data_IF_490545025714
#
_entry.id   IF_490545025714
#
_cell.length_a   1.000
_cell.length_b   1.000
_cell.length_c   1.000
_cell.angle_alpha   90.00
_cell.angle_beta   90.00
_cell.angle_gamma   90.00
#
_symmetry.space_group_name_H-M   'P 1'
#
loop_
_entity.id
_entity.type
_entity.pdbx_description
1 polymer ?
#
# COMPACT_ATOMS: atom_id res chain seq x y z
N UNK A 1 -18.67 20.22 15.72
CA UNK A 1 -19.50 20.88 14.93
C UNK A 1 -20.65 21.89 15.01
N UNK A 2 -20.77 23.22 14.38
CA UNK A 2 -22.27 24.08 14.68
C UNK A 2 -23.51 22.78 14.25
N UNK A 3 -24.50 22.78 15.02
CA UNK A 3 -25.78 22.47 14.24
C UNK A 3 -26.27 22.93 13.07
N UNK A 4 -25.87 23.82 12.64
CA UNK A 4 -26.35 24.64 11.46
C UNK A 4 -25.90 23.77 9.96
N UNK A 5 -24.38 23.78 10.34
CA UNK A 5 -23.76 23.01 9.59
C UNK A 5 -23.81 21.36 9.54
N UNK A 6 -24.38 20.71 10.58
CA UNK A 6 -24.57 19.61 10.22
C UNK A 6 -26.12 19.26 9.45
N UNK A 7 -26.98 20.40 9.76
CA UNK A 7 -28.21 20.32 9.31
C UNK A 7 -28.16 20.50 7.58
N UNK A 8 -26.90 20.96 7.13
CA UNK A 8 -26.72 21.35 5.47
C UNK A 8 -26.56 19.95 4.76
N UNK A 9 -24.99 19.96 5.78
CA UNK A 9 -24.40 18.34 5.47
C UNK A 9 -25.88 16.81 5.28
N UNK A 10 -26.60 17.16 5.90
CA UNK A 10 -28.08 16.37 6.20
C UNK A 10 -28.70 16.57 4.81
N UNK A 11 -29.22 18.04 4.42
CA UNK A 11 -29.59 18.20 3.12
C UNK A 11 -29.05 17.79 2.10
N UNK A 12 -27.71 17.77 1.70
CA UNK A 12 -26.69 17.66 0.99
C UNK A 12 -26.56 15.59 0.40
N UNK A 13 -26.69 15.15 2.07
CA UNK A 13 -26.04 13.49 1.90
C UNK A 13 -27.28 12.79 2.09
N UNK A 14 -27.83 13.37 2.75
CA UNK A 14 -29.10 12.38 3.92
C UNK A 14 -28.40 12.38 5.07
N UNK A 15 -29.70 12.46 6.20
CA UNK A 15 -29.72 12.82 7.89
C UNK A 15 -28.94 10.56 8.00
N UNK A 16 -29.20 10.20 7.32
CA UNK A 16 -28.94 8.30 7.43
C UNK A 16 -27.29 8.58 6.79
N UNK A 17 -26.20 9.79 6.37
CA UNK A 17 -25.30 9.95 5.85
C UNK A 17 -24.57 10.60 6.54
N UNK A 18 -25.02 11.05 7.94
CA UNK A 18 -24.00 12.32 8.27
C UNK A 18 -24.43 11.63 9.82
N UNK A 19 -22.97 10.82 10.23
CA UNK A 19 -22.70 10.65 11.85
C UNK A 19 -22.37 11.60 12.50
N UNK A 20 -22.95 11.79 13.78
CA UNK A 20 -21.86 13.14 14.99
C UNK A 20 -22.35 12.67 16.13
N UNK A 21 -22.49 11.42 16.33
CA UNK A 21 -22.62 10.49 17.73
C UNK A 21 -21.34 10.19 18.39
N UNK A 22 -20.82 10.48 19.48
CA UNK A 22 -19.96 10.14 19.88
C UNK A 22 -19.11 8.58 19.38
N UNK A 23 -19.64 7.81 19.09
CA UNK A 23 -19.92 6.62 19.29
C UNK A 23 -19.40 6.20 17.86
N UNK A 24 -20.31 6.85 17.39
CA UNK A 24 -19.83 6.90 15.48
C UNK A 24 -18.44 7.46 15.46
N UNK A 25 -18.70 8.93 15.81
CA UNK A 25 -16.94 9.61 15.84
C UNK A 25 -16.07 8.68 15.83
N UNK A 26 -16.08 8.27 16.97
CA UNK A 26 -14.90 7.59 17.11
C UNK A 26 -14.41 6.36 16.28
N UNK A 27 -15.28 5.38 15.65
CA UNK A 27 -14.85 4.77 14.30
C UNK A 27 -14.29 5.21 13.34
N UNK A 28 -14.38 6.38 13.06
CA UNK A 28 -13.78 7.14 12.33
C UNK A 28 -12.65 7.79 12.60
N UNK A 29 -12.29 7.47 13.72
CA UNK A 29 -10.85 8.43 14.38
C UNK A 29 -10.00 7.50 14.34
N UNK A 30 -9.44 6.55 14.01
CA UNK A 30 -8.16 5.74 13.32
C UNK A 30 -8.23 4.96 12.69
N UNK A 31 -7.04 4.39 12.00
CA UNK A 31 -6.49 3.27 10.70
C UNK A 31 -5.60 2.59 11.17
N UNK A 32 -4.78 1.90 10.54
CA UNK A 32 -3.77 0.76 10.93
C UNK A 32 -2.74 1.20 11.52
N UNK A 33 -2.38 2.51 11.77
CA UNK A 33 -1.39 2.87 12.70
C UNK A 33 -2.02 2.91 14.45
N UNK A 34 -1.39 3.40 14.86
CA UNK A 34 -1.14 3.84 16.61
C UNK A 34 -2.01 4.84 17.05
N UNK A 35 -1.97 6.15 15.92
CA UNK A 35 -2.95 7.02 15.75
C UNK A 35 -4.37 7.55 16.16
N UNK A 36 -4.51 8.47 16.90
CA UNK A 36 -6.25 8.55 16.79
C UNK A 36 -6.69 9.75 17.31
N UNK A 37 -7.50 10.37 16.35
CA UNK A 37 -8.13 11.32 16.55
C UNK A 37 -9.66 11.83 16.16
N UNK A 38 -10.73 11.76 16.67
CA UNK A 38 -11.82 12.10 16.33
C UNK A 38 -12.06 13.18 15.37
N UNK A 39 -12.67 12.87 13.85
CA UNK A 39 -13.56 14.17 13.39
C UNK A 39 -14.66 14.62 14.47
N UNK A 40 -15.33 15.81 13.92
CA UNK A 40 -16.30 16.52 14.24
C UNK A 40 -17.51 16.00 14.03
N UNK A 41 -17.44 15.38 12.36
CA UNK A 41 -18.92 15.13 11.54
C UNK A 41 -18.09 13.86 10.39
N UNK A 42 -18.83 12.73 10.15
CA UNK A 42 -18.64 12.07 9.55
C UNK A 42 -19.59 11.89 8.37
N UNK A 43 -19.05 11.99 6.81
CA UNK A 43 -19.92 12.15 5.48
C UNK A 43 -19.79 10.79 5.07
N UNK A 44 -21.17 10.26 4.43
CA UNK A 44 -20.63 8.73 3.62
C UNK A 44 -22.10 9.32 2.31
N UNK A 45 -20.82 10.09 1.36
CA UNK A 45 -21.87 10.47 -0.04
C UNK A 45 -22.17 9.32 -0.83
N UNK A 46 -22.87 9.64 -1.68
CA UNK A 46 -23.35 8.33 -2.37
C UNK A 46 -23.36 8.78 -4.26
N UNK A 47 -22.64 9.79 -4.59
CA UNK A 47 -22.06 9.67 -5.79
C UNK A 47 -21.50 11.62 -5.93
N UNK A 48 -20.35 11.70 -6.93
CA UNK A 48 -19.81 12.98 -6.91
C UNK A 48 -20.43 14.61 -6.76
N UNK A 49 -21.57 14.06 -7.00
CA UNK A 49 -22.75 15.40 -6.83
C UNK A 49 -22.65 16.17 -5.40
N UNK A 50 -22.69 14.89 -4.30
CA UNK A 50 -22.29 15.05 -2.94
C UNK A 50 -21.53 15.45 -2.39
N UNK A 51 -20.18 14.57 -2.93
CA UNK A 51 -18.85 15.11 -2.69
C UNK A 51 -18.85 16.13 -3.06
N UNK A 52 -19.07 17.16 -4.10
CA UNK A 52 -18.52 18.34 -4.52
C UNK A 52 -19.30 19.41 -3.75
N UNK A 53 -20.84 19.60 -3.37
CA UNK A 53 -21.76 20.29 -2.38
C UNK A 53 -20.62 20.20 -0.96
N UNK A 54 -20.19 18.63 -0.55
CA UNK A 54 -19.61 18.71 1.02
C UNK A 54 -18.29 19.59 0.89
N UNK A 55 -17.79 19.19 0.05
CA UNK A 55 -16.36 20.01 -0.03
C UNK A 55 -16.50 21.49 -0.57
N UNK A 56 -17.36 21.59 -0.92
CA UNK A 56 -17.62 23.44 -1.28
C UNK A 56 -18.18 24.00 0.02
N UNK A 57 -19.32 23.50 0.43
CA UNK A 57 -19.59 23.98 1.94
C UNK A 57 -18.07 23.83 2.87
N UNK A 58 -17.81 23.19 2.94
CA UNK A 58 -16.31 23.17 4.03
C UNK A 58 -15.47 23.95 3.51
N UNK A 59 -15.32 24.48 1.98
CA UNK A 59 -14.20 25.34 1.51
C UNK A 59 -14.87 27.05 1.98
N UNK A 60 -16.67 26.91 1.99
CA UNK A 60 -16.86 28.39 2.15
C UNK A 60 -16.66 28.53 3.81
N UNK A 61 -16.97 27.49 4.77
CA UNK A 61 -16.67 27.42 6.20
C UNK A 61 -15.31 27.60 6.83
N UNK A 62 -13.86 26.66 6.02
CA UNK A 62 -12.80 26.78 5.99
C UNK A 62 -12.83 25.34 7.33
N UNK A 63 -13.60 24.23 7.01
CA UNK A 63 -13.82 22.85 7.61
C UNK A 63 -12.61 22.14 6.91
N UNK A 64 -11.76 21.22 8.15
CA UNK A 64 -10.74 20.41 6.99
C UNK A 64 -11.91 19.23 6.65
N UNK A 65 -11.04 18.63 5.27
CA UNK A 65 -11.90 17.58 4.86
C UNK A 65 -10.72 16.60 5.22
N UNK A 66 -10.91 15.44 5.59
CA UNK A 66 -10.03 14.39 5.32
C UNK A 66 -10.69 12.52 4.40
N UNK A 67 -10.54 12.54 3.83
CA UNK A 67 -11.04 11.50 2.88
C UNK A 67 -10.31 10.52 2.94
N UNK A 68 -11.49 9.35 2.96
CA UNK A 68 -11.07 8.09 3.78
C UNK A 68 -11.51 6.69 3.35
N UNK A 69 -11.23 6.28 2.52
CA UNK A 69 -11.87 4.57 2.25
C UNK A 69 -12.14 3.95 3.57
N UNK A 70 -11.68 2.52 3.84
CA UNK A 70 -11.89 1.27 4.50
C UNK A 70 -10.77 1.92 5.97
N UNK A 71 -10.08 2.74 6.02
CA UNK A 71 -8.97 3.04 7.22
C UNK A 71 -7.90 2.30 7.06
N UNK A 72 -7.30 1.01 6.07
CA UNK A 72 -6.34 -0.14 6.30
C UNK A 72 -5.09 0.60 5.89
N UNK A 73 -4.75 1.96 5.64
CA UNK A 73 -3.32 2.71 5.45
C UNK A 73 -2.98 2.73 7.13
N UNK A 74 -1.35 2.77 6.57
CA UNK A 74 -0.02 2.35 7.73
C UNK A 74 0.91 3.77 7.71
N UNK A 75 0.26 4.79 7.53
CA UNK A 75 0.63 6.47 7.77
C UNK A 75 -0.08 7.34 8.44
N UNK A 76 -1.22 7.08 9.12
CA UNK A 76 -2.03 8.04 9.59
C UNK A 76 -2.82 8.85 8.38
N UNK A 77 -2.48 8.61 7.46
CA UNK A 77 -3.21 9.68 6.75
C UNK A 77 -4.32 9.54 6.52
N UNK A 78 -5.53 8.95 6.80
CA UNK A 78 -6.59 9.07 7.06
C UNK A 78 -7.59 9.36 8.39
N UNK A 79 -6.47 9.61 9.60
CA UNK A 79 -6.82 10.07 10.50
C UNK A 79 -6.95 11.50 10.62
N UNK A 80 -8.05 12.27 11.32
CA UNK A 80 -8.47 13.74 11.00
C UNK A 80 -8.15 14.26 12.34
N UNK A 81 -6.28 14.47 12.42
CA UNK A 81 -5.97 15.36 13.50
C UNK A 81 -6.39 17.15 13.79
N UNK A 82 -6.77 17.23 12.91
CA UNK A 82 -7.69 18.91 12.79
C UNK A 82 -8.98 18.38 13.52
N UNK A 83 -9.81 17.40 13.11
CA UNK A 83 -11.21 17.30 13.37
C UNK A 83 -11.95 17.13 12.06
N UNK A 84 -12.80 18.00 12.00
CA UNK A 84 -13.59 19.08 10.41
C UNK A 84 -14.27 17.20 9.98
N UNK A 85 -14.53 17.07 8.98
CA UNK A 85 -15.19 16.27 8.09
C UNK A 85 -14.72 15.31 7.65
N UNK A 86 -14.31 13.79 8.10
CA UNK A 86 -14.34 12.76 7.24
C UNK A 86 -15.37 12.46 6.63
N UNK A 87 -14.73 12.61 5.27
CA UNK A 87 -15.44 12.12 3.93
C UNK A 87 -15.18 10.42 3.66
N UNK A 88 -16.24 9.70 4.13
CA UNK A 88 -16.28 7.97 4.13
C UNK A 88 -16.71 7.97 2.53
N UNK A 89 -15.78 7.36 1.62
CA UNK A 89 -16.36 7.17 0.38
C UNK A 89 -17.18 5.55 0.15
N UNK A 90 -17.34 4.94 1.60
CA UNK A 90 -17.66 3.31 1.07
C UNK A 90 -19.00 3.63 1.01
N UNK A 91 -19.73 3.98 0.60
CA UNK A 91 -20.92 3.88 -0.11
C UNK A 91 -21.15 4.01 -1.85
N UNK A 92 -20.05 4.83 -1.96
CA UNK A 92 -19.51 5.10 -3.74
C UNK A 92 -18.82 3.37 -4.04
N UNK A 93 -19.60 2.50 -4.57
CA UNK A 93 -18.75 1.01 -4.18
C UNK A 93 -19.52 0.09 -5.48
N UNK A 94 -19.90 1.15 -6.50
CA UNK A 94 -20.45 0.11 -7.24
C UNK A 94 -19.60 0.10 -8.66
N UNK A 95 -19.47 -0.76 -9.76
CA UNK A 95 -18.55 -1.10 -10.83
C UNK A 95 -19.73 -0.09 -12.04
N UNK A 96 -19.02 1.03 -12.43
CA UNK A 96 -20.04 1.69 -14.05
C UNK A 96 -19.98 1.00 -15.09
N UNK A 97 -18.86 0.70 -15.13
CA UNK A 97 -18.56 -0.09 -16.66
C UNK A 97 -17.59 -1.42 -16.64
N UNK A 98 -17.98 -2.36 -17.16
CA UNK A 98 -16.71 -3.40 -17.75
C UNK A 98 -16.45 -3.53 -19.18
N UNK A 99 -15.60 -2.85 -20.17
CA UNK A 99 -15.62 -2.67 -21.04
C UNK A 99 -14.53 -3.94 -21.59
N UNK A 100 -15.30 -4.89 -22.07
CA UNK A 100 -14.28 -6.06 -22.39
C UNK A 100 -13.35 -5.84 -23.63
N UNK A 101 -13.96 -4.79 -24.49
CA UNK A 101 -12.80 -4.78 -25.86
C UNK A 101 -12.13 -4.02 -25.78
N UNK A 102 -12.08 -2.78 -25.12
CA UNK A 102 -11.19 -2.16 -24.72
C UNK A 102 -10.19 -2.49 -23.42
N UNK A 103 -10.33 -3.45 -22.46
CA UNK A 103 -10.06 -4.23 -21.75
C UNK A 103 -9.81 -2.99 -20.49
N UNK A 104 -11.01 -2.40 -19.58
CA UNK A 104 -10.85 -1.09 -19.18
C UNK A 104 -12.27 -1.54 -18.13
N UNK A 105 -11.79 -0.65 -16.96
CA UNK A 105 -13.31 -0.89 -15.74
C UNK A 105 -13.36 0.51 -15.42
N UNK A 106 -14.42 1.31 -15.51
CA UNK A 106 -15.00 2.46 -14.78
C UNK A 106 -15.68 1.94 -13.51
N UNK A 107 -15.17 2.68 -12.27
CA UNK A 107 -15.66 2.40 -10.68
C UNK A 107 -15.85 3.43 -10.12
N UNK A 108 -16.60 3.39 -9.11
CA UNK A 108 -16.62 4.65 -8.49
C UNK A 108 -14.93 4.25 -6.90
N UNK A 109 -14.95 5.05 -6.12
CA UNK A 109 -13.96 5.20 -5.27
C UNK A 109 -13.77 4.59 -4.09
N UNK A 110 -15.18 3.85 -3.90
CA UNK A 110 -15.32 3.23 -2.47
C UNK A 110 -15.70 1.45 -2.88
N UNK A 111 -15.10 1.84 -4.11
CA UNK A 111 -15.11 -0.30 -4.79
C UNK A 111 -14.02 -1.22 -3.45
N UNK A 112 -14.17 -1.99 -3.09
CA UNK A 112 -13.27 -2.77 -2.46
C UNK A 112 -12.19 -3.52 -3.73
N UNK A 113 -11.31 -3.62 -3.12
CA UNK A 113 -10.32 -3.83 -4.65
C UNK A 113 -10.34 -5.64 -4.98
N UNK A 114 -10.44 -6.47 -3.87
CA UNK A 114 -10.63 -8.13 -3.87
C UNK A 114 -12.56 -8.14 -4.82
N UNK A 115 -13.04 -7.00 -4.24
CA UNK A 115 -14.84 -7.29 -5.15
C UNK A 115 -14.43 -7.03 -6.90
N UNK A 116 -13.58 -5.82 -6.98
CA UNK A 116 -13.16 -5.30 -8.22
C UNK A 116 -12.64 -6.62 -9.22
N UNK A 117 -11.91 -7.13 -8.30
CA UNK A 117 -10.65 -8.13 -9.12
C UNK A 117 -11.67 -9.10 -9.61
N UNK A 118 -12.45 -9.85 -8.36
CA UNK A 118 -13.37 -11.24 -8.79
C UNK A 118 -14.47 -10.22 -9.56
N UNK A 119 -15.08 -9.14 -10.04
CA UNK A 119 -16.08 -9.00 -10.85
C UNK A 119 -14.89 -9.01 -12.84
N UNK A 120 -14.01 -8.44 -12.99
CA UNK A 120 -13.64 -8.63 -14.18
C UNK A 120 -12.61 -10.16 -14.17
N UNK A 121 -12.27 -10.93 -12.92
CA UNK A 121 -11.86 -12.33 -13.45
C UNK A 121 -12.76 -13.16 -13.91
N UNK A 122 -14.22 -13.06 -13.47
CA UNK A 122 -15.15 -13.37 -14.39
C UNK A 122 -15.40 -13.66 -15.57
N UNK A 123 -14.87 -13.17 -16.34
CA UNK A 123 -14.77 -12.31 -17.95
C UNK A 123 -13.43 -12.29 -18.45
N UNK A 124 -12.31 -13.59 -17.28
CA UNK A 124 -11.17 -13.45 -17.84
C UNK A 124 -10.37 -12.36 -18.34
N UNK A 125 -10.45 -11.44 -17.99
CA UNK A 125 -9.69 -9.94 -17.70
C UNK A 125 -9.29 -10.24 -15.73
N UNK A 126 -8.10 -9.11 -15.72
CA UNK A 126 -7.51 -9.03 -14.75
C UNK A 126 -7.01 -8.00 -14.10
N UNK A 127 -7.53 -7.25 -12.89
CA UNK A 127 -6.58 -5.90 -12.49
C UNK A 127 -5.96 -6.56 -11.33
N UNK A 128 -4.22 -6.37 -12.07
CA UNK A 128 -3.27 -6.70 -10.80
C UNK A 128 -2.70 -6.42 -9.23
N UNK A 129 -3.22 -4.70 -9.55
CA UNK A 129 -2.55 -4.57 -8.18
C UNK A 129 -3.19 -5.16 -6.91
N UNK A 130 -2.58 -5.70 -5.92
CA UNK A 130 -2.38 -7.06 -4.86
C UNK A 130 -2.18 -5.91 -3.44
N UNK A 131 -2.90 -5.17 -3.17
CA UNK A 131 -2.31 -4.54 -1.61
C UNK A 131 -2.36 -5.89 -0.70
N UNK A 132 -1.47 -5.88 0.61
CA UNK A 132 -1.50 -6.93 1.49
C UNK A 132 -3.48 -6.69 2.14
N UNK A 133 -3.94 -5.56 2.15
CA UNK A 133 -5.09 -4.93 2.41
C UNK A 133 -6.32 -5.75 1.50
N UNK A 134 -6.27 -6.07 0.82
CA UNK A 134 -6.92 -6.02 -0.78
C UNK A 134 -8.60 -6.29 -0.36
N UNK A 135 -9.01 -7.22 0.86
CA UNK A 135 -10.18 -7.51 1.22
C UNK A 135 -10.71 -6.20 1.97
N UNK A 136 -9.65 -5.07 2.40
CA UNK A 136 -9.95 -3.72 3.43
C UNK A 136 -9.51 -2.74 2.40
N UNK A 137 -9.27 -2.79 1.20
CA UNK A 137 -8.92 -1.49 1.04
C UNK A 137 -9.74 -0.98 -0.63
N UNK A 138 -9.76 0.30 -1.05
CA UNK A 138 -10.75 0.72 -1.64
C UNK A 138 -10.06 1.39 -2.79
N UNK A 139 -10.21 1.48 -4.19
CA UNK A 139 -9.70 1.65 -5.28
C UNK A 139 -9.51 3.36 -5.31
N UNK A 140 -10.31 4.16 -4.36
CA UNK A 140 -9.85 5.69 -4.20
C UNK A 140 -8.89 5.30 -3.25
N UNK A 141 -8.77 4.53 -2.52
CA UNK A 141 -7.59 4.70 -1.07
C UNK A 141 -6.39 4.26 -1.71
N UNK A 142 -6.36 3.09 -2.88
CA UNK A 142 -4.75 2.52 -3.54
C UNK A 142 -4.34 3.41 -4.35
N UNK A 143 -5.47 4.35 -5.42
CA UNK A 143 -4.70 4.98 -5.78
C UNK A 143 -4.02 6.42 -5.03
N UNK A 144 -5.49 6.66 -4.05
CA UNK A 144 -4.01 8.30 -3.17
C UNK A 144 -3.06 7.59 -2.83
N UNK A 145 -2.75 6.62 -2.62
CA UNK A 145 -1.36 6.39 -1.76
C UNK A 145 -0.50 5.46 -2.54
N UNK A 146 -1.12 5.57 -4.21
CA UNK A 146 -0.38 4.77 -4.84
C UNK A 146 -0.10 3.00 -4.70
N UNK A 147 -0.87 2.46 -4.26
CA UNK A 147 -0.33 1.30 -3.34
C UNK A 147 -0.13 -0.36 -4.28
N UNK A 148 0.74 -0.49 -4.08
CA UNK A 148 1.51 -1.44 -4.13
C UNK A 148 1.29 -3.11 -3.90
N UNK A 149 1.82 -4.25 -3.67
CA UNK A 149 1.86 -5.61 -3.33
C UNK A 149 2.95 -6.41 -4.03
N UNK A 150 2.70 -7.78 -3.42
CA UNK A 150 3.54 -8.62 -3.83
C UNK A 150 3.68 -8.79 -5.46
N UNK A 151 2.72 -8.52 -6.06
CA UNK A 151 3.09 -8.68 -7.43
C UNK A 151 3.58 -7.65 -8.19
N UNK A 152 4.05 -6.27 -7.62
CA UNK A 152 4.77 -5.10 -8.25
C UNK A 152 5.93 -5.71 -9.42
N UNK A 153 6.23 -6.15 -9.08
CA UNK A 153 7.22 -6.44 -9.96
C UNK A 153 7.26 -7.19 -11.40
N UNK A 154 6.28 -7.59 -11.59
CA UNK A 154 5.24 -7.93 -13.00
C UNK A 154 5.00 -6.71 -13.05
N UNK A 155 4.05 -7.07 -12.32
CA UNK A 155 2.54 -5.91 -12.64
C UNK A 155 2.69 -4.70 -12.23
N UNK A 156 3.79 -3.94 -11.98
CA UNK A 156 3.51 -2.48 -11.41
C UNK A 156 2.55 -2.46 -10.29
N UNK A 157 2.66 -0.49 -10.46
CA UNK A 157 1.50 -0.31 -8.43
C UNK A 157 0.14 0.03 -9.71
N UNK A 158 -0.59 0.64 -8.40
CA UNK A 158 -1.62 1.16 -9.13
C UNK A 158 -1.73 2.32 -9.75
N UNK A 159 -1.07 3.07 -10.11
CA UNK A 159 -0.90 4.34 -10.58
C UNK A 159 -0.81 3.88 -12.25
N UNK A 160 0.22 2.92 -12.15
CA UNK A 160 -0.07 2.15 -14.03
C UNK A 160 -0.82 1.58 -14.36
N UNK A 161 -1.89 1.26 -13.82
CA UNK A 161 -3.30 0.68 -14.07
C UNK A 161 -4.51 2.32 -14.77
N UNK A 162 -4.34 3.29 -13.67
CA UNK A 162 -4.90 4.81 -13.83
C UNK A 162 -4.75 5.02 -15.62
N UNK A 163 -6.03 5.26 -15.94
CA UNK A 163 -6.47 5.91 -17.18
C UNK A 163 -7.14 7.02 -17.44
N UNK A 164 -7.74 7.28 -16.12
CA UNK A 164 -8.43 8.42 -16.19
C UNK A 164 -9.03 8.47 -14.66
N UNK A 165 -9.19 9.77 -13.88
CA UNK A 165 -9.76 9.76 -12.39
C UNK A 165 -11.18 10.55 -12.73
N UNK A 166 -12.24 11.06 -11.63
CA UNK A 166 -12.74 11.79 -11.14
C UNK A 166 -12.67 12.19 -10.08
N UNK A 167 -12.24 13.93 -9.85
CA UNK A 167 -11.96 13.84 -8.68
C UNK A 167 -12.69 15.28 -8.33
N UNK A 168 -12.88 15.75 -7.08
CA UNK A 168 -13.36 17.10 -6.26
C UNK A 168 -12.52 17.60 -5.79
N UNK A 169 -12.65 18.79 -6.31
CA UNK A 169 -11.17 19.73 -6.10
C UNK A 169 -11.65 20.61 -4.60
N UNK A 170 -10.89 21.87 -4.14
CA UNK A 170 -11.02 22.29 -2.78
C UNK A 170 -12.61 23.25 -2.43
N UNK A 171 -12.44 23.24 -4.20
CA UNK A 171 -13.65 24.35 -4.04
C UNK A 171 -14.58 24.05 -4.60
N UNK A 172 -14.86 22.72 -4.15
CA UNK A 172 -15.76 21.94 -5.16
C UNK A 172 -16.04 21.57 -6.28
N UNK A 173 -15.28 22.11 -7.38
CA UNK A 173 -15.13 21.75 -8.71
C UNK A 173 -15.02 20.33 -8.92
N UNK A 174 -15.51 19.95 -10.03
CA UNK A 174 -15.01 18.42 -11.03
C UNK A 174 -14.59 18.06 -11.53
N UNK A 175 -13.17 17.78 -11.74
CA UNK A 175 -12.25 17.47 -12.66
C UNK A 175 -12.40 15.95 -13.37
N UNK A 176 -12.46 16.01 -14.22
CA UNK A 176 -12.17 14.84 -15.15
C UNK A 176 -10.57 14.81 -15.98
N UNK A 177 -10.02 13.69 -15.94
CA UNK A 177 -8.87 13.49 -16.33
C UNK A 177 -8.82 11.96 -17.24
N UNK A 178 -8.44 12.38 -18.28
CA UNK A 178 -7.81 11.44 -18.86
C UNK A 178 -9.31 10.67 -20.01
N UNK A 179 -8.92 9.09 -20.31
CA UNK A 179 -10.27 8.35 -21.21
C UNK A 179 -9.59 7.20 -21.28
N UNK A 180 -10.72 6.31 -22.43
CA UNK A 180 -10.14 5.14 -22.71
C UNK A 180 -8.86 5.17 -23.86
N UNK A 181 -8.18 5.89 -24.14
CA UNK A 181 -7.16 6.09 -24.63
C UNK A 181 -6.16 5.60 -24.06
N UNK A 182 -5.02 4.75 -24.81
CA UNK A 182 -4.41 4.32 -24.54
C UNK A 182 -2.99 5.66 -24.51
N UNK A 183 -2.80 6.45 -25.35
CA UNK A 183 -2.12 7.81 -25.76
C UNK A 183 -2.88 9.05 -25.98
N UNK A 184 -2.23 9.80 -24.56
CA UNK A 184 -3.18 10.54 -24.19
C UNK A 184 -1.63 11.66 -24.26
N UNK A 185 -1.35 12.98 -24.69
CA UNK A 185 -0.22 14.06 -24.21
C UNK A 185 -0.61 15.22 -24.51
N UNK A 186 -1.78 15.25 -24.28
CA UNK A 186 -2.69 17.11 -24.32
C UNK A 186 -2.64 17.51 -22.96
N UNK A 187 -1.74 18.50 -22.74
CA UNK A 187 -1.02 18.97 -21.58
C UNK A 187 -0.38 17.94 -20.29
N UNK A 188 -0.37 18.08 -18.97
CA UNK A 188 0.30 17.60 -18.14
C UNK A 188 -0.56 16.43 -17.80
N UNK A 189 -0.03 15.42 -16.93
CA UNK A 189 -0.34 14.05 -16.65
C UNK A 189 -1.24 14.77 -15.44
N UNK A 190 -2.68 14.90 -15.41
CA UNK A 190 -3.14 14.98 -14.08
C UNK A 190 -3.27 13.80 -13.47
N UNK A 191 -3.75 12.78 -13.98
CA UNK A 191 -3.72 11.18 -13.15
C UNK A 191 -2.51 10.88 -12.30
N UNK A 192 -1.46 11.23 -12.59
CA UNK A 192 -0.17 11.22 -12.03
C UNK A 192 0.11 12.36 -10.84
N UNK A 193 -0.39 13.47 -10.90
CA UNK A 193 -0.59 14.51 -9.87
C UNK A 193 -1.59 14.07 -8.77
N UNK A 194 -2.81 13.41 -9.31
CA UNK A 194 -3.82 13.27 -8.21
C UNK A 194 -3.61 11.57 -7.38
N UNK A 195 -2.35 10.57 -8.48
CA UNK A 195 -2.24 9.31 -7.73
C UNK A 195 -0.68 9.53 -6.53
N UNK A 196 -1.25 9.13 -5.38
CA UNK A 196 -0.13 9.03 -4.54
C UNK A 196 -0.19 10.33 -3.56
N UNK A 197 -1.26 11.17 -4.10
CA UNK A 197 -1.90 12.83 -3.21
C UNK A 197 -2.02 12.14 -2.02
N UNK A 198 -2.22 11.39 -1.30
CA UNK A 198 -3.23 10.75 -0.13
C UNK A 198 -4.17 12.06 -0.03
N UNK A 199 -4.99 12.28 -1.02
CA UNK A 199 -6.35 13.21 -0.83
C UNK A 199 -5.98 14.67 -0.67
N UNK A 200 -5.16 14.82 -0.57
CA UNK A 200 -4.02 16.31 -0.16
C UNK A 200 -4.42 17.71 -1.37
N UNK A 201 -4.73 16.89 -2.31
CA UNK A 201 -4.62 17.81 -4.01
C UNK A 201 -6.68 17.62 -4.85
N UNK A 202 -7.23 16.60 -4.06
CA UNK A 202 -8.73 15.98 -4.38
C UNK A 202 -9.01 15.23 -3.88
N UNK A 203 -10.55 15.05 -4.06
CA UNK A 203 -11.60 13.73 -3.43
C UNK A 203 -11.88 12.79 -4.85
N UNK A 204 -11.22 11.58 -5.01
CA UNK A 204 -11.41 11.26 -5.95
C UNK A 204 -12.36 10.18 -5.72
N UNK A 205 -13.54 10.23 -6.87
CA UNK A 205 -14.63 9.72 -6.76
C UNK A 205 -15.21 8.68 -7.48
N UNK A 206 -14.46 8.53 -8.90
CA UNK A 206 -14.37 7.72 -9.77
C UNK A 206 -13.29 7.24 -10.45
N UNK A 207 -12.97 6.06 -11.25
CA UNK A 207 -11.55 5.53 -11.37
C UNK A 207 -11.79 4.53 -12.81
N UNK A 208 -11.36 4.88 -13.71
CA UNK A 208 -11.05 4.34 -15.10
C UNK A 208 -9.72 3.23 -15.11
N UNK A 209 -9.89 2.09 -15.43
CA UNK A 209 -8.73 1.40 -14.67
C UNK A 209 -8.51 0.66 -16.26
N UNK A 210 -7.37 0.75 -16.17
CA UNK A 210 -6.70 -0.26 -17.56
C UNK A 210 -6.82 -1.99 -16.57
N UNK A 211 -7.34 -3.01 -17.22
CA UNK A 211 -7.65 -4.27 -17.41
C UNK A 211 -6.53 -5.07 -18.44
N UNK A 212 -6.06 -6.30 -17.80
CA UNK A 212 -5.18 -7.12 -18.74
C UNK A 212 -5.94 -8.80 -18.81
N UNK A 213 -5.05 -9.09 -19.36
CA UNK A 213 -5.43 -10.84 -19.57
C UNK A 213 -5.47 -11.48 -18.59
N UNK A 214 -6.27 -12.37 -17.87
CA UNK A 214 -6.26 -12.82 -16.71
C UNK A 214 -5.26 -13.92 -16.95
N UNK A 215 -3.17 -14.21 -16.22
CA UNK A 215 -2.79 -15.46 -16.57
C UNK A 215 -3.69 -16.43 -15.83
N UNK A 216 -3.80 -17.61 -17.14
CA UNK A 216 -4.15 -18.59 -16.35
C UNK A 216 -3.39 -19.82 -15.79
N UNK A 217 -2.30 -19.73 -15.81
CA UNK A 217 -1.32 -20.64 -15.26
C UNK A 217 -0.45 -20.10 -14.07
N UNK A 218 -0.41 -20.75 -12.85
CA UNK A 218 0.77 -20.50 -12.48
C UNK A 218 1.50 -21.20 -11.51
N UNK A 219 3.36 -21.16 -11.30
CA UNK A 219 3.81 -22.13 -10.63
C UNK A 219 4.65 -21.40 -9.76
N UNK A 220 4.55 -22.08 -8.54
CA UNK A 220 5.19 -21.12 -7.26
C UNK A 220 6.62 -22.38 -6.72
N UNK A 221 7.85 -21.53 -6.29
CA UNK A 221 8.82 -22.18 -5.92
C UNK A 221 9.26 -21.61 -4.12
N UNK A 222 9.11 -22.65 -3.48
CA UNK A 222 10.01 -22.31 -1.72
C UNK A 222 11.64 -22.38 -2.15
N UNK A 223 12.29 -21.78 -1.78
CA UNK A 223 13.84 -21.53 -1.93
C UNK A 223 14.89 -21.50 -0.59
N UNK A 224 15.01 -22.23 0.07
CA UNK A 224 16.05 -22.16 1.26
C UNK A 224 17.42 -21.95 1.00
N UNK A 225 17.75 -20.59 1.95
CA UNK A 225 19.34 -20.37 1.39
C UNK A 225 19.79 -20.14 2.79
N UNK A 226 21.13 -20.93 3.15
CA UNK A 226 22.28 -20.51 4.26
C UNK A 226 22.37 -19.39 4.40
N UNK A 227 22.57 -18.39 3.38
CA UNK A 227 23.31 -17.18 3.83
C UNK A 227 22.23 -16.44 3.05
N UNK A 228 21.93 -14.65 3.82
CA UNK A 228 21.05 -13.88 3.18
C UNK A 228 21.19 -13.45 1.86
N UNK A 229 22.91 -13.15 1.48
CA UNK A 229 23.40 -12.84 0.50
C UNK A 229 23.13 -13.73 -0.83
N UNK A 230 23.40 -14.90 -0.39
CA UNK A 230 22.75 -16.28 -1.53
C UNK A 230 21.47 -15.72 -1.94
N UNK A 231 20.52 -15.43 -1.17
CA UNK A 231 19.11 -15.17 -1.52
C UNK A 231 19.35 -13.69 -2.51
N UNK A 232 19.92 -12.65 -1.97
CA UNK A 232 19.76 -11.43 -2.56
C UNK A 232 20.72 -11.24 -3.89
N UNK A 233 21.94 -12.09 -4.18
CA UNK A 233 22.28 -12.66 -5.58
C UNK A 233 21.36 -13.20 -6.27
N UNK A 234 20.54 -14.08 -5.88
CA UNK A 234 19.91 -14.68 -6.19
C UNK A 234 18.33 -14.00 -7.31
N UNK A 235 17.85 -13.37 -6.09
CA UNK A 235 17.15 -12.34 -6.73
C UNK A 235 17.87 -11.05 -7.88
N UNK A 236 19.45 -10.70 -7.96
CA UNK A 236 19.23 -10.22 -9.09
C UNK A 236 19.95 -11.03 -9.99
N UNK A 237 20.10 -12.08 -9.74
CA UNK A 237 20.22 -13.24 -10.83
C UNK A 237 19.21 -13.42 -11.77
N UNK A 238 18.25 -14.02 -10.93
CA UNK A 238 16.72 -14.07 -12.05
C UNK A 238 16.63 -13.18 -12.77
N UNK A 239 16.65 -11.92 -12.28
CA UNK A 239 16.15 -10.73 -13.19
C UNK A 239 17.27 -10.36 -14.29
N UNK A 240 18.65 -10.41 -13.74
CA UNK A 240 20.11 -10.66 -15.42
C UNK A 240 19.19 -11.48 -16.15
N UNK A 241 18.85 -12.80 -15.50
CA UNK A 241 18.25 -13.34 -16.95
C UNK A 241 17.38 -13.32 -17.47
N UNK A 242 16.51 -11.87 -17.45
CA UNK A 242 15.29 -11.26 -18.38
C UNK A 242 14.09 -11.84 -17.49
N UNK A 243 14.11 -12.79 -16.61
CA UNK A 243 13.38 -13.40 -15.99
C UNK A 243 12.34 -12.27 -15.03
N UNK A 244 11.32 -12.39 -15.59
CA UNK A 244 10.22 -11.25 -14.00
C UNK A 244 9.13 -12.48 -13.79
N UNK A 245 9.29 -12.42 -12.58
CA UNK A 245 8.28 -13.52 -11.92
C UNK A 245 7.59 -12.68 -11.63
N UNK A 246 6.06 -13.15 -11.45
CA UNK A 246 4.84 -12.37 -10.73
C UNK A 246 5.44 -11.88 -9.17
N UNK A 247 5.61 -12.86 -8.49
CA UNK A 247 5.98 -12.54 -7.25
C UNK A 247 7.68 -13.25 -6.80
N UNK A 248 8.24 -12.08 -6.26
CA UNK A 248 9.85 -12.39 -5.46
C UNK A 248 10.05 -11.82 -3.96
N UNK A 249 9.16 -12.98 -3.37
CA UNK A 249 9.55 -12.56 -1.84
C UNK A 249 10.40 -12.87 -1.00
N UNK A 250 10.45 -12.59 0.35
CA UNK A 250 11.64 -12.68 1.07
C UNK A 250 11.21 -12.60 2.66
N UNK A 251 11.40 -13.78 2.86
CA UNK A 251 11.94 -13.74 4.72
C UNK A 251 12.71 -14.08 5.34
N UNK A 252 13.09 -13.62 6.22
CA UNK A 252 14.59 -13.60 6.95
C UNK A 252 14.42 -14.68 8.09
N UNK A 253 15.26 -15.29 8.56
CA UNK A 253 15.44 -16.35 9.48
C UNK A 253 14.11 -16.06 10.76
N UNK A 254 13.97 -14.37 11.26
CA UNK A 254 13.49 -13.97 12.35
C UNK A 254 12.52 -14.42 11.98
N UNK A 255 11.21 -14.20 10.41
CA UNK A 255 10.39 -14.29 10.31
C UNK A 255 9.87 -15.84 10.33
N UNK A 256 10.91 -16.38 9.61
CA UNK A 256 10.79 -18.18 9.26
C UNK A 256 10.42 -18.67 10.75
N UNK A 257 11.08 -17.84 11.77
CA UNK A 257 11.16 -19.21 12.99
C UNK A 257 9.92 -18.26 13.86
N UNK A 258 9.03 -17.15 13.78
CA UNK A 258 8.06 -16.68 14.01
C UNK A 258 6.72 -17.12 13.27
N UNK A 259 6.86 -17.61 12.02
CA UNK A 259 5.52 -17.99 11.36
C UNK A 259 6.09 -19.39 11.71
N UNK A 260 6.48 -20.32 12.19
CA UNK A 260 7.12 -21.69 12.58
C UNK A 260 6.58 -21.87 14.13
N UNK A 261 6.88 -20.97 14.81
CA UNK A 261 6.26 -21.09 16.14
C UNK A 261 4.61 -21.03 15.96
N UNK A 262 4.07 -19.90 15.57
CA UNK A 262 2.88 -19.81 15.48
C UNK A 262 1.99 -21.29 14.55
N UNK A 263 2.56 -21.52 13.21
CA UNK A 263 1.84 -22.10 12.62
C UNK A 263 1.99 -23.45 12.39
N UNK A 264 3.16 -23.81 12.62
CA UNK A 264 3.88 -25.17 12.85
C UNK A 264 3.69 -25.66 11.26
N UNK A 265 4.40 -25.23 10.06
CA UNK A 265 4.04 -25.22 8.78
C UNK A 265 5.18 -26.07 8.54
N UNK A 266 6.04 -26.25 9.34
CA UNK A 266 7.36 -27.40 8.99
C UNK A 266 8.36 -26.90 8.43
N UNK A 267 8.65 -25.39 8.29
CA UNK A 267 9.50 -24.45 7.87
C UNK A 267 11.08 -24.52 8.32
N UNK A 268 11.55 -25.05 7.73
CA UNK A 268 13.14 -24.93 8.24
C UNK A 268 13.57 -23.91 9.02
N UNK A 269 14.43 -23.95 10.42
CA UNK A 269 14.74 -23.18 11.27
C UNK A 269 15.96 -23.02 10.73
N UNK A 270 16.75 -23.37 10.68
CA UNK A 270 18.26 -23.67 10.30
C UNK A 270 18.76 -23.18 9.20
N UNK A 271 18.14 -22.07 8.64
CA UNK A 271 18.12 -21.68 7.19
C UNK A 271 18.36 -19.66 8.09
N UNK A 272 18.68 -18.63 6.99
CA UNK A 272 18.98 -17.34 7.46
C UNK A 272 17.81 -16.68 6.02
N UNK A 273 17.74 -17.50 4.95
CA UNK A 273 16.40 -16.88 4.21
C UNK A 273 15.54 -17.92 3.37
N UNK A 274 14.45 -17.29 2.90
CA UNK A 274 13.65 -18.54 2.37
C UNK A 274 13.30 -17.40 0.99
N UNK A 275 13.01 -17.66 -0.04
CA UNK A 275 12.47 -16.52 -1.45
C UNK A 275 11.29 -17.96 -1.75
N UNK A 276 10.12 -16.61 -1.77
CA UNK A 276 9.05 -17.65 -2.53
C UNK A 276 8.95 -16.94 -3.61
N UNK A 277 8.43 -17.53 -4.98
CA UNK A 277 8.62 -17.39 -6.16
C UNK A 277 7.77 -17.32 -6.98
N UNK A 278 7.03 -16.76 -7.67
CA UNK A 278 5.72 -16.85 -8.72
C UNK A 278 6.44 -16.47 -9.85
N UNK A 279 5.96 -17.74 -11.01
CA UNK A 279 5.28 -17.04 -12.19
C UNK A 279 4.46 -17.69 -12.59
N UNK A 280 3.66 -16.34 -13.49
CA UNK A 280 2.44 -17.24 -14.08
C UNK A 280 2.38 -16.48 -15.55
N UNK A 281 1.75 -16.97 -16.19
CA UNK A 281 1.14 -16.73 -17.45
C UNK A 281 -0.08 -17.03 -18.23
N UNK A 282 -0.12 -17.07 -19.61
CA UNK A 282 -1.45 -17.78 -20.60
C UNK A 282 -0.61 -19.35 -20.92
N UNK A 283 0.53 -19.46 -21.02
CA UNK A 283 1.19 -20.79 -21.49
C UNK A 283 1.47 -21.22 -20.50
N UNK A 284 0.78 -22.61 -20.28
CA UNK A 284 1.50 -23.58 -19.12
C UNK A 284 2.85 -23.95 -19.30
N UNK A 285 3.51 -24.46 -20.66
CA UNK A 285 4.95 -24.64 -20.79
C UNK A 285 5.42 -23.91 -21.05
N UNK A 286 5.27 -22.46 -21.23
CA UNK A 286 6.23 -21.27 -20.83
C UNK A 286 6.60 -21.36 -19.19
N UNK A 287 5.30 -21.35 -18.69
CA UNK A 287 5.11 -20.83 -17.33
C UNK A 287 6.31 -21.72 -16.09
N UNK A 288 5.84 -23.39 -17.23
CA UNK A 288 6.87 -24.30 -16.52
C UNK A 288 8.22 -24.26 -17.05
N UNK A 289 8.65 -23.82 -17.83
CA UNK A 289 9.92 -23.62 -18.40
C UNK A 289 10.63 -22.20 -17.51
N UNK A 290 9.84 -21.42 -17.48
CA UNK A 290 10.43 -20.27 -16.33
C UNK A 290 10.63 -20.40 -15.44
N UNK A 291 9.76 -21.60 -14.16
CA UNK A 291 9.98 -21.59 -12.96
C UNK A 291 11.05 -22.60 -13.06
N UNK A 292 11.43 -24.03 -13.75
CA UNK A 292 12.59 -24.51 -14.21
C UNK A 292 13.61 -23.76 -14.43
N UNK A 293 14.09 -22.62 -14.75
CA UNK A 293 15.00 -21.78 -15.40
C UNK A 293 15.27 -20.88 -13.44
N UNK A 294 14.38 -20.24 -13.03
CA UNK A 294 14.22 -19.97 -11.79
C UNK A 294 15.06 -21.01 -10.59
N UNK A 295 14.59 -22.07 -10.98
CA UNK A 295 14.99 -22.99 -10.19
C UNK A 295 16.61 -23.58 -10.07
N UNK A 296 16.80 -23.67 -11.66
CA UNK A 296 18.21 -24.05 -11.74
C UNK A 296 19.75 -22.43 -11.25
N UNK A 297 18.41 -21.43 -11.46
CA UNK A 297 19.83 -20.45 -10.86
C UNK A 297 19.52 -19.89 -9.74
N UNK A 298 18.76 -20.72 -8.60
CA UNK A 298 18.54 -20.54 -7.71
C UNK A 298 20.16 -21.45 -6.83
N UNK A 299 19.55 -22.88 -7.72
CA UNK A 299 20.88 -23.64 -7.05
C UNK A 299 22.25 -23.13 -7.34
N UNK A 300 22.41 -22.52 -8.68
CA UNK A 300 23.65 -22.01 -8.81
C UNK A 300 24.30 -20.70 -8.02
N UNK A 301 23.34 -20.12 -7.72
CA UNK A 301 23.31 -19.16 -6.71
C UNK A 301 23.81 -19.48 -4.68
N UNK A 302 23.36 -21.04 -4.95
CA UNK A 302 23.66 -21.70 -3.45
C UNK A 302 22.26 -22.25 -2.62
N UNK A 303 21.15 -21.91 -3.44
CA UNK A 303 19.90 -22.52 -2.35
C UNK A 303 20.21 -24.45 -1.84
N UNK A 304 19.93 -24.32 -0.40
CA UNK A 304 20.25 -25.45 -0.32
C UNK A 304 18.96 -26.20 -0.72
N UNK A 305 17.68 -25.76 -0.58
CA UNK A 305 16.50 -26.79 -1.66
C UNK A 305 15.72 -25.79 -1.95
N UNK A 306 15.37 -26.45 -3.32
CA UNK A 306 14.40 -25.84 -4.11
C UNK A 306 13.26 -26.52 -4.06
N UNK A 307 12.19 -26.36 -3.71
CA UNK A 307 10.82 -26.80 -3.92
C UNK A 307 9.73 -26.32 -4.45
N UNK A 308 9.71 -26.61 -5.73
CA UNK A 308 8.68 -26.17 -6.46
C UNK A 308 7.29 -27.08 -6.63
N UNK A 309 5.92 -26.45 -6.83
CA UNK A 309 4.88 -26.97 -6.20
C UNK A 309 4.35 -27.82 -7.24
N UNK A 310 4.16 -29.09 -7.33
CA UNK A 310 3.26 -29.93 -8.22
C UNK A 310 2.07 -29.51 -8.44
N UNK A 311 0.86 -28.76 -7.57
CA UNK A 311 -0.21 -28.87 -7.68
C UNK A 311 -0.68 -27.63 -6.82
N UNK A 312 -1.69 -27.01 -7.36
CA UNK A 312 -2.35 -26.03 -6.92
C UNK A 312 -2.58 -26.18 -5.24
N UNK A 313 -2.80 -27.08 -4.63
CA UNK A 313 -3.48 -27.56 -3.03
C UNK A 313 -1.55 -27.07 -2.41
N UNK A 314 -0.44 -27.93 -2.84
CA UNK A 314 1.11 -27.42 -2.31
C UNK A 314 1.33 -25.52 -2.46
N UNK A 315 0.78 -25.28 -3.77
CA UNK A 315 1.10 -23.79 -4.28
C UNK A 315 0.26 -22.83 -2.99
N UNK A 316 -0.95 -23.30 -2.96
CA UNK A 316 -1.50 -22.72 -1.74
C UNK A 316 -0.99 -22.66 -0.30
N UNK A 317 -0.17 -24.22 -0.04
CA UNK A 317 0.13 -23.68 1.11
C UNK A 317 1.40 -23.08 1.39
N UNK A 318 2.08 -22.96 0.22
CA UNK A 318 3.19 -21.92 -0.21
C UNK A 318 2.99 -20.72 0.48
N UNK A 319 1.98 -20.24 -0.55
CA UNK A 319 1.76 -18.95 -0.60
C UNK A 319 0.90 -18.94 0.75
N UNK A 320 0.04 -19.96 1.89
CA UNK A 320 -0.20 -19.80 3.42
C UNK A 320 0.73 -19.27 4.30
N UNK A 321 2.04 -19.45 4.22
CA UNK A 321 3.18 -19.05 4.83
C UNK A 321 3.72 -17.92 5.10
N UNK A 322 3.40 -17.57 3.48
CA UNK A 322 4.12 -16.04 3.33
C UNK A 322 2.94 -14.90 3.68
N UNK A 323 1.82 -15.43 4.03
CA UNK A 323 1.04 -14.60 4.24
C UNK A 323 0.66 -14.51 5.63
N UNK A 324 0.55 -15.61 6.28
CA UNK A 324 0.85 -15.68 7.60
C UNK A 324 1.49 -14.94 8.45
N UNK A 325 2.82 -14.53 7.94
CA UNK A 325 3.88 -13.83 8.87
C UNK A 325 2.73 -12.29 9.73
N UNK A 326 2.61 -11.77 9.06
CA UNK A 326 1.78 -10.42 9.59
C UNK A 326 0.87 -10.90 11.04
N UNK A 327 -0.42 -12.01 11.09
CA UNK A 327 -0.65 -12.49 12.32
C UNK A 327 0.28 -12.87 13.21
N UNK A 328 1.10 -14.22 12.84
CA UNK A 328 2.09 -14.71 13.10
C UNK A 328 3.02 -13.66 14.54
N UNK A 329 2.94 -12.73 13.96
CA UNK A 329 3.87 -11.44 14.85
C UNK A 329 3.15 -11.23 16.11
N UNK A 330 1.79 -11.19 15.70
CA UNK A 330 0.77 -11.05 17.34
C UNK A 330 0.30 -11.82 18.13
N UNK A 331 1.66 -13.07 18.44
CA UNK A 331 1.72 -14.08 19.25
C UNK A 331 2.88 -13.54 19.83
N UNK A 332 3.95 -13.16 18.88
CA UNK A 332 4.59 -13.16 20.01
C UNK A 332 5.47 -11.71 20.34
N UNK A 333 4.17 -10.62 20.24
CA UNK A 333 4.59 -9.36 21.03
C UNK A 333 2.96 -8.92 20.74
N UNK A 334 2.71 -8.30 21.95
CA UNK A 334 1.34 -7.65 21.89
C UNK A 334 1.42 -6.73 21.33
N UNK A 335 2.18 -5.69 20.41
CA UNK A 335 2.28 -4.54 19.39
C UNK A 335 3.84 -4.76 18.61
N UNK A 336 2.81 -4.15 16.96
CA UNK A 336 4.16 -4.57 15.96
C UNK A 336 4.28 -2.90 15.55
N UNK A 337 5.37 -2.21 15.19
CA UNK A 337 5.07 -1.30 14.26
C UNK A 337 6.03 -1.76 13.16
N UNK A 338 5.63 -1.87 11.74
CA UNK A 338 5.69 -2.14 10.40
C UNK A 338 5.84 -0.63 9.71
N UNK A 339 6.96 -0.79 9.69
CA UNK A 339 7.55 0.02 8.36
C UNK A 339 8.06 -0.68 6.82
N UNK A 340 7.90 0.38 6.51
CA UNK A 340 8.24 -0.13 4.32
C UNK A 340 8.90 0.84 3.53
N UNK A 341 10.48 0.31 4.24
CA UNK A 341 11.32 1.24 3.11
C UNK A 341 11.96 -0.04 2.15
N UNK A 342 11.87 1.01 1.12
CA UNK A 342 12.89 0.41 0.06
C UNK A 342 14.28 1.08 -0.83
N UNK A 343 14.84 -0.21 -1.19
CA UNK A 343 16.38 0.52 -1.32
C UNK A 343 17.27 -0.77 -2.95
N UNK A 344 17.61 -0.19 -3.53
CA UNK A 344 18.20 -0.84 -4.70
C UNK A 344 18.59 -1.83 -4.08
N UNK A 345 18.00 -3.26 -5.17
CA UNK A 345 17.99 -4.74 -5.07
C UNK A 345 19.20 -5.04 -4.62
N UNK A 346 20.18 -4.20 -5.05
CA UNK A 346 22.09 -4.48 -4.12
C UNK A 346 21.95 -4.41 -2.82
N UNK A 347 21.54 -3.69 -2.68
CA UNK A 347 21.72 -3.19 -0.81
C UNK A 347 20.73 -3.89 -0.09
N UNK A 348 19.83 -4.93 -0.21
CA UNK A 348 19.27 -5.54 0.46
C UNK A 348 19.78 -6.19 1.73
N UNK A 349 21.11 -6.57 1.14
CA UNK A 349 21.58 -7.75 2.62
C UNK A 349 22.45 -6.48 3.38
N UNK A 350 22.88 -4.98 2.52
CA UNK A 350 23.51 -4.52 3.58
C UNK A 350 22.51 -3.58 4.64
N UNK A 351 20.98 -3.46 3.79
CA UNK A 351 19.82 -3.23 4.70
C UNK A 351 19.41 -4.45 6.03
N UNK A 352 19.53 -5.44 5.51
CA UNK A 352 18.84 -6.31 6.16
C UNK A 352 20.11 -6.63 7.70
N UNK A 353 21.44 -6.05 7.60
CA UNK A 353 22.07 -6.48 8.12
C UNK A 353 22.60 -5.29 9.46
N UNK A 354 21.70 -3.87 8.30
CA UNK A 354 21.78 -2.64 9.30
C UNK A 354 20.20 -3.13 10.08
N UNK A 355 19.59 -3.31 9.63
CA UNK A 355 18.20 -3.85 10.72
C UNK A 355 18.37 -4.64 11.81
N UNK A 356 19.67 -5.62 11.55
CA UNK A 356 19.72 -6.31 12.41
C UNK A 356 20.56 -5.54 13.59
N UNK A 357 21.50 -4.44 13.57
CA UNK A 357 22.35 -4.54 14.34
C UNK A 357 21.50 -2.76 15.25
N UNK A 358 20.63 -2.36 14.20
CA UNK A 358 19.24 -1.37 15.17
C UNK A 358 18.51 -2.38 16.40
N UNK A 359 18.51 -3.65 15.84
CA UNK A 359 17.31 -4.60 16.56
C UNK A 359 18.19 -4.65 18.01
N UNK A 360 19.22 -5.08 17.51
CA UNK A 360 20.40 -5.90 18.53
C UNK A 360 20.49 -4.26 19.51
N UNK A 361 21.21 -3.28 18.68
CA UNK A 361 21.31 -2.11 19.94
C UNK A 361 20.11 -1.54 21.02
N UNK A 362 18.74 -1.80 20.15
CA UNK A 362 17.70 -1.21 21.22
C UNK A 362 16.95 -2.66 22.17
N UNK A 363 17.70 -3.77 21.69
CA UNK A 363 17.09 -4.65 22.46
C UNK A 363 15.38 -4.82 22.31
N UNK A 364 15.34 -4.94 20.96
CA UNK A 364 14.20 -4.82 20.79
C UNK A 364 13.65 -5.68 19.02
N UNK A 365 13.48 -6.96 19.00
CA UNK A 365 13.48 -7.58 17.83
C UNK A 365 12.19 -7.02 16.33
N UNK A 366 12.76 -7.33 15.42
CA UNK A 366 12.90 -6.46 14.19
C UNK A 366 12.79 -7.77 13.32
N UNK A 367 11.61 -7.83 12.54
CA UNK A 367 11.43 -8.95 12.34
C UNK A 367 11.33 -9.08 10.59
N UNK A 368 12.19 -9.33 9.58
CA UNK A 368 12.09 -8.80 8.09
C UNK A 368 11.52 -9.88 7.43
N UNK A 369 10.55 -9.43 6.44
CA UNK A 369 10.02 -9.67 5.03
C UNK A 369 10.18 -8.34 4.13
N UNK A 370 9.90 -9.05 2.86
CA UNK A 370 9.33 -8.33 1.80
C UNK A 370 8.92 -8.24 0.18
N UNK A 371 9.02 -7.50 -0.26
CA UNK A 371 8.87 -7.69 -2.07
C UNK A 371 10.52 -7.57 -2.68
N UNK A 372 11.18 -8.67 -2.48
CA UNK A 372 12.93 -8.37 -2.39
C UNK A 372 12.67 -8.16 -4.10
N UNK A 373 11.94 -8.41 -5.27
CA UNK A 373 12.18 -8.18 -6.61
C UNK A 373 11.97 -6.90 -6.75
N UNK A 374 11.43 -5.61 -6.08
CA UNK A 374 11.56 -4.70 -6.21
C UNK A 374 12.66 -4.01 -5.17
N UNK A 375 12.89 -3.95 -4.37
CA UNK A 375 13.66 -4.09 -3.43
C UNK A 375 13.01 -3.00 -2.03
N UNK A 376 11.62 -3.62 -1.60
CA UNK A 376 11.12 -3.09 -0.49
C UNK A 376 11.14 -4.59 0.57
N UNK A 377 11.41 -3.82 1.25
CA UNK A 377 11.61 -4.18 2.89
C UNK A 377 10.30 -3.69 4.04
N UNK A 378 9.63 -4.64 4.90
CA UNK A 378 8.83 -5.03 5.66
C UNK A 378 9.84 -4.96 7.04
N UNK A 379 10.56 -3.98 7.72
CA UNK A 379 10.83 -4.07 9.07
C UNK A 379 9.43 -3.90 10.09
N UNK A 380 9.38 -5.08 10.94
CA UNK A 380 8.61 -5.06 12.33
C UNK A 380 9.09 -4.77 13.32
N UNK A 381 9.39 -3.98 13.83
CA UNK A 381 9.14 -3.88 14.89
C UNK A 381 8.71 -4.24 16.01
N UNK A 382 9.02 -5.56 17.06
CA UNK A 382 8.20 -5.72 18.23
C UNK A 382 8.23 -5.48 19.57
N UNK A 383 6.94 -5.08 20.23
CA UNK A 383 7.20 -4.16 21.42
C UNK A 383 6.00 -4.19 22.22
N UNK A 384 5.81 -3.85 23.46
CA UNK A 384 4.78 -3.47 24.30
C UNK A 384 4.48 -2.60 24.72
N UNK A 385 3.67 -1.46 23.82
CA UNK A 385 3.29 -0.36 24.25
C UNK A 385 2.78 0.06 25.35
N UNK A 386 3.12 -1.07 26.31
CA UNK A 386 2.01 -0.38 27.65
C UNK A 386 3.64 -0.66 28.87
N UNK A 387 4.72 -0.54 27.55
CA UNK A 387 5.64 0.11 28.81
C UNK A 387 6.68 0.79 27.85
N UNK A 388 6.32 2.06 28.61
CA UNK A 388 6.72 3.59 27.71
C UNK A 388 8.11 3.48 27.33
N UNK A 389 8.88 2.77 27.76
CA UNK A 389 10.87 2.93 27.60
C UNK A 389 10.86 2.42 26.58
N UNK A 390 9.99 1.29 26.01
CA UNK A 390 9.49 0.82 25.07
C UNK A 390 9.38 1.52 23.46
N UNK A 391 8.41 2.05 23.72
CA UNK A 391 7.73 3.09 22.86
C UNK A 391 8.98 4.31 22.61
N UNK A 392 9.56 5.08 23.20
CA UNK A 392 10.58 5.88 23.14
C UNK A 392 11.85 5.01 22.24
N UNK A 393 12.33 3.86 22.28
CA UNK A 393 13.20 2.86 21.77
C UNK A 393 12.13 3.04 20.16
N UNK A 394 10.91 2.69 20.10
CA UNK A 394 10.77 2.35 18.64
C UNK A 394 10.73 3.55 17.90
N UNK A 395 10.82 4.82 18.96
CA UNK A 395 10.53 6.20 17.81
C UNK A 395 12.13 6.13 17.40
N UNK A 396 13.29 6.10 17.61
CA UNK A 396 14.47 5.66 17.89
C UNK A 396 14.84 5.37 16.44
N UNK A 397 14.35 3.87 16.59
CA UNK A 397 14.70 2.48 15.74
C UNK A 397 14.05 3.03 14.27
N UNK A 398 12.78 3.43 14.44
CA UNK A 398 11.86 4.49 13.01
C UNK A 398 13.33 4.75 12.19
N UNK A 399 13.34 6.32 12.93
CA UNK A 399 14.40 7.02 12.53
C UNK A 399 15.78 6.69 12.25
N UNK A 400 15.92 5.49 12.31
CA UNK A 400 17.10 5.17 12.18
C UNK A 400 17.57 4.11 10.85
N UNK A 401 16.16 3.41 10.97
CA UNK A 401 15.28 2.66 9.92
C UNK A 401 15.53 3.70 8.75
N UNK A 402 14.75 4.89 8.45
CA UNK A 402 14.51 5.49 7.31
C UNK A 402 16.34 6.42 6.98
N UNK A 403 17.65 6.41 8.25
CA UNK A 403 18.69 7.02 8.08
C UNK A 403 19.20 5.96 6.88
N UNK A 404 18.67 5.19 7.45
CA UNK A 404 19.45 3.79 6.99
C UNK A 404 19.18 3.61 5.44
N UNK A 405 18.01 3.70 5.16
CA UNK A 405 17.17 3.07 3.77
C UNK A 405 17.89 4.40 3.25
N UNK A 406 18.02 5.92 3.52
CA UNK A 406 18.53 6.66 2.72
C UNK A 406 19.84 6.90 1.99
N UNK A 407 20.54 6.36 3.27
CA UNK A 407 22.20 6.18 3.34
C UNK A 407 22.15 5.18 2.12
N UNK A 408 21.35 4.13 1.61
CA UNK A 408 21.41 3.09 1.04
C UNK A 408 20.93 3.71 -0.22
N UNK A 409 20.76 4.69 -0.65
CA UNK A 409 20.14 5.26 -2.15
C UNK A 409 18.30 5.16 -2.15
N UNK A 410 18.05 4.11 -1.00
CA UNK A 410 16.41 4.06 -0.71
C UNK A 410 15.36 5.73 -0.77
N UNK A 411 14.22 4.94 -0.36
CA UNK A 411 13.26 5.57 0.22
C UNK A 411 12.66 5.24 1.68
N UNK A 412 11.99 6.29 1.98
CA UNK A 412 11.12 6.07 3.46
C UNK A 412 10.29 5.24 3.04
N UNK A 413 9.39 5.19 1.87
CA UNK A 413 8.37 4.00 1.95
C UNK A 413 8.15 3.82 0.50
N UNK A 414 7.63 2.65 0.05
CA UNK A 414 7.77 1.66 -0.80
C UNK A 414 6.61 1.68 -1.13
N UNK A 415 5.03 1.49 -0.72
CA UNK A 415 3.80 0.98 -1.11
C UNK A 415 2.73 2.06 0.04
N UNK A 416 3.57 2.24 1.35
CA UNK A 416 2.41 2.57 2.73
C UNK A 416 2.37 4.39 2.32
N UNK A 417 2.79 5.24 1.59
CA UNK A 417 2.84 6.61 1.79
C UNK A 417 3.41 7.25 2.62
N UNK A 418 3.19 8.60 2.98
CA UNK A 418 4.14 9.36 3.92
C UNK A 418 3.23 9.49 5.15
N UNK A 419 2.09 10.26 4.94
CA UNK A 419 0.62 10.49 5.54
C UNK A 419 1.12 11.42 6.69
N UNK A 420 0.94 11.13 8.02
CA UNK A 420 1.52 11.89 9.01
C UNK A 420 2.94 11.58 9.64
N UNK A 421 3.21 9.88 9.63
CA UNK A 421 4.42 9.44 10.38
C UNK A 421 5.70 9.57 9.89
N UNK A 422 5.78 9.74 8.16
CA UNK A 422 7.07 10.05 7.53
C UNK A 422 6.86 11.53 7.44
N UNK A 423 6.48 12.71 7.76
CA UNK A 423 6.41 14.11 7.51
C UNK A 423 7.61 14.67 7.79
N UNK A 424 8.14 14.09 8.89
CA UNK A 424 9.42 14.53 9.63
C UNK A 424 10.56 14.38 8.96
N UNK A 425 10.61 13.15 8.02
CA UNK A 425 11.47 12.74 7.38
C UNK A 425 12.14 13.22 5.64
N UNK A 426 10.57 14.25 5.59
CA UNK A 426 10.50 14.32 4.02
C UNK A 426 11.99 15.53 3.48
N UNK A 427 12.00 15.99 4.02
CA UNK A 427 12.98 17.51 3.64
C UNK A 427 14.63 16.48 3.58
N UNK A 428 14.75 15.77 4.01
CA UNK A 428 16.07 14.95 4.34
C UNK A 428 16.16 13.84 2.99
N UNK A 429 14.93 13.10 2.88
CA UNK A 429 14.92 12.53 1.60
C UNK A 429 14.77 13.31 0.31
N UNK A 430 14.41 14.58 0.18
CA UNK A 430 14.13 14.83 -0.82
C UNK A 430 14.76 16.07 -1.46
N UNK A 431 14.75 16.63 -0.53
CA UNK A 431 15.22 18.16 -0.39
C UNK A 431 14.45 19.02 -0.08
N UNK A 432 15.08 20.45 -0.03
CA UNK A 432 14.57 21.71 0.18
C UNK A 432 13.87 22.17 -0.99
N UNK A 433 14.35 22.21 -1.98
CA UNK A 433 13.97 22.18 -3.59
C UNK A 433 12.79 21.36 -3.87
N UNK A 434 12.63 20.30 -3.67
CA UNK A 434 11.28 19.34 -3.89
C UNK A 434 10.39 19.66 -2.98
N UNK A 435 10.23 19.85 -1.70
CA UNK A 435 9.71 20.16 -1.28
C UNK A 435 9.08 21.38 -1.18
N UNK A 436 9.76 22.60 -1.79
CA UNK A 436 9.11 23.91 -1.66
C UNK A 436 8.00 23.62 -2.91
N UNK A 437 8.64 22.86 -4.34
CA UNK A 437 7.62 22.70 -5.42
C UNK A 437 6.41 22.00 -5.14
N UNK A 438 6.59 20.93 -4.08
CA UNK A 438 5.44 20.10 -4.20
C UNK A 438 4.53 21.33 -3.10
N UNK A 439 4.94 21.75 -2.06
CA UNK A 439 3.94 22.90 -0.99
C UNK A 439 2.96 23.98 -2.24
N UNK A 440 3.97 23.98 -3.67
CA UNK A 440 3.34 24.89 -4.49
C UNK A 440 2.46 24.24 -5.09
N UNK A 441 2.21 22.99 -5.48
CA UNK A 441 1.18 22.06 -6.38
C UNK A 441 0.39 21.95 -5.40
N UNK A 442 0.27 21.99 -3.80
CA UNK A 442 -0.94 21.76 -3.03
C UNK A 442 -1.29 22.95 -2.83
N UNK A 443 -0.80 24.25 -3.18
CA UNK A 443 -1.46 25.79 -2.79
C UNK A 443 -1.99 25.67 -3.89
N UNK A 444 -1.82 24.75 -5.25
CA UNK A 444 -2.37 25.01 -6.61
C UNK A 444 -3.98 24.76 -6.63
N UNK A 445 -3.69 23.58 -5.94
CA UNK A 445 -5.04 22.57 -5.87
C UNK A 445 -5.96 22.74 -4.64
N UNK A 446 -5.42 23.63 -3.65
CA UNK A 446 -6.55 23.80 -2.33
C UNK A 446 -5.51 24.97 -1.56
N UNK A 447 -6.17 26.08 -1.94
CA UNK A 447 -5.19 27.19 -1.26
C UNK A 447 -6.07 27.82 -0.02
N UNK A 448 -6.88 26.86 0.19
CA UNK A 448 -7.15 27.03 1.71
C UNK A 448 -6.89 25.71 2.81
N UNK A 449 -5.61 25.51 1.87
CA UNK A 449 -5.40 23.76 3.07
C UNK A 449 -6.63 23.36 3.02
N UNK A 450 -7.59 23.28 3.04
CA UNK A 450 -8.65 21.97 3.55
C UNK A 450 -8.91 20.76 3.61
N UNK A 451 -8.05 20.09 2.53
CA UNK A 451 -8.05 18.74 2.01
C UNK A 451 -6.87 18.19 2.16
N UNK A 452 -7.36 17.23 3.75
CA UNK A 452 -6.15 16.53 4.39
C UNK A 452 -5.49 17.00 5.02
N UNK A 453 -5.14 18.36 6.17
CA UNK A 453 -3.95 19.46 6.41
C UNK A 453 -2.81 18.71 7.26
N UNK A 454 -1.93 19.16 7.46
CA UNK A 454 -1.02 18.39 8.30
C UNK A 454 -0.52 16.99 7.96
N UNK A 455 -0.62 16.58 6.75
CA UNK A 455 -0.04 15.53 6.02
C UNK A 455 1.03 15.67 5.40
N UNK A 456 1.83 14.81 4.38
CA UNK A 456 3.16 14.84 3.39
C UNK A 456 3.72 15.31 4.10
N UNK A 457 3.48 17.16 4.24
CA UNK A 457 4.78 18.36 4.21
C UNK A 457 4.56 18.17 5.70
N UNK A 458 5.97 18.74 6.37
CA UNK A 458 6.07 19.94 7.89
C UNK A 458 6.07 20.84 7.81
N UNK A 459 4.79 21.36 8.57
CA UNK A 459 4.64 22.84 8.84
C UNK A 459 4.93 24.02 8.07
#
# INVERSE_FOLDING_TARGET
MDQNIITQLEQIAGKDSVLHTPEDLAVYGYDGTFEEHCPDVVVLPRNTEQVSQVVRLAGCERIPVVTRGMGSGLAAASVPFQGGITLAMTRMNRILEIDEVNATAHVEAGIVTADLQTAVEKRGLFYPPDPSSIRHSTIGGNIACNAGGPRCLKYGVTGDYVLGLTAVLADGSVLRTGGKLIKDVVGYDLNALLTGSEGTLGVITEALLRLIAKPTFARTALVEFSALADASRTVNAILSAGIVPATLELMDETAIACIEAAMHLGLPLDVKAILLIETDGADEAAVLREIESVAAICCQCGARQVNVAENETERSNLWKARRSVSPALARKSPNKLGEDITVPRSAIPEAIRGLKAISAKYDLPIVIFGHAGDGNLHPNILFDKRVPEQWAKVEQMVAEEFALALELGGTLSGEHGVGMLKRPYMEKALGPLSIRIQKNIKQAFDPLNILNPGKIFPD
#
